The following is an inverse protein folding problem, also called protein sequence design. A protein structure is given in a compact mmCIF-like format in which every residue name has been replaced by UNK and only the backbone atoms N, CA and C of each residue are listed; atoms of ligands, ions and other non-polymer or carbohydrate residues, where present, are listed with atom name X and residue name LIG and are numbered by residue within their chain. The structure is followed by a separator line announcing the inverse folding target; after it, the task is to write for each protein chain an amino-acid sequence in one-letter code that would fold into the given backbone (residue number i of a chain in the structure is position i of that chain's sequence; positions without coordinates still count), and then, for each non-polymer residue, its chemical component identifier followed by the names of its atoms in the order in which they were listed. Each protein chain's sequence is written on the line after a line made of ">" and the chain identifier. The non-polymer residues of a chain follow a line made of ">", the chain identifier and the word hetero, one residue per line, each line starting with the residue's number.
data_IF_967872712979
#
_entry.id   IF_967872712979
#
_cell.length_a   1.000
_cell.length_b   1.000
_cell.length_c   1.000
_cell.angle_alpha   90.00
_cell.angle_beta   90.00
_cell.angle_gamma   90.00
#
_symmetry.space_group_name_H-M   'P 1'
#
loop_
_entity.id
_entity.type
_entity.pdbx_description
1 polymer ?
#
# COMPACT_ATOMS: atom_id res chain seq x y z
N UNK A 1 -13.16 -9.24 -0.13
CA UNK A 1 -14.42 -8.33 0.60
C UNK A 1 -15.45 -7.61 0.02
N UNK A 2 -16.21 -8.38 -0.80
CA UNK A 2 -17.33 -7.45 -1.40
C UNK A 2 -18.25 -6.76 -0.45
N UNK A 3 -18.39 -4.90 -0.81
CA UNK A 3 -18.74 -4.01 0.69
C UNK A 3 -17.89 -3.74 1.59
N UNK A 4 -16.66 -3.94 1.67
CA UNK A 4 -15.76 -3.68 2.47
C UNK A 4 -15.62 -2.13 2.44
N UNK A 5 -15.84 -1.00 3.41
CA UNK A 5 -15.78 0.61 3.56
C UNK A 5 -14.63 0.47 4.03
N UNK A 6 -12.98 -0.57 4.10
CA UNK A 6 -11.84 -0.56 4.79
C UNK A 6 -11.40 0.03 3.57
N UNK A 7 -9.93 0.62 3.83
CA UNK A 7 -8.76 0.63 3.05
C UNK A 7 -7.54 0.12 3.41
N UNK A 8 -6.55 -0.41 3.09
CA UNK A 8 -5.29 -0.75 3.75
C UNK A 8 -4.19 0.36 3.23
N UNK A 9 -3.41 0.66 3.62
CA UNK A 9 -2.06 1.38 3.50
C UNK A 9 -1.11 0.04 2.85
N UNK A 10 -0.52 0.20 1.97
CA UNK A 10 0.77 0.03 1.57
C UNK A 10 1.69 0.30 0.56
N UNK A 11 2.29 -0.22 0.02
CA UNK A 11 3.64 -0.27 -1.46
C UNK A 11 2.96 -1.03 -2.59
N UNK A 12 2.82 -0.35 -3.96
CA UNK A 12 3.07 -0.63 -4.97
C UNK A 12 4.62 -0.98 -5.14
N UNK A 13 4.93 -2.36 -5.18
CA UNK A 13 6.20 -3.17 -4.95
C UNK A 13 6.14 -3.69 -6.71
N UNK A 14 5.42 -3.55 -7.35
CA UNK A 14 5.38 -3.85 -9.03
C UNK A 14 4.51 -3.41 -9.45
N UNK A 15 5.14 -2.40 -10.61
CA UNK A 15 3.58 -2.12 -11.68
C UNK A 15 3.70 -2.38 -13.08
N UNK A 16 4.77 -3.64 -13.20
CA UNK A 16 4.46 -4.72 -14.49
C UNK A 16 4.81 -5.80 -14.05
N UNK A 17 3.41 -6.94 -14.22
CA UNK A 17 3.25 -8.10 -13.68
C UNK A 17 3.58 -9.03 -14.84
N UNK A 18 3.97 -8.46 -16.01
CA UNK A 18 3.87 -9.74 -17.37
C UNK A 18 4.71 -10.69 -16.92
N UNK A 19 6.75 -10.75 -16.18
CA UNK A 19 7.02 -11.79 -16.21
C UNK A 19 6.20 -12.74 -14.80
N UNK A 20 4.85 -12.66 -14.55
CA UNK A 20 3.84 -13.04 -13.72
C UNK A 20 3.06 -14.00 -14.58
N UNK A 21 3.43 -13.58 -15.59
CA UNK A 21 1.66 -13.99 -16.62
C UNK A 21 0.55 -13.23 -16.04
N UNK A 22 0.70 -12.23 -15.64
CA UNK A 22 -0.59 -11.57 -14.54
C UNK A 22 -1.06 -10.50 -15.88
N UNK A 23 -2.33 -9.96 -16.32
CA UNK A 23 -3.13 -9.52 -17.09
C UNK A 23 -2.47 -7.67 -16.64
N UNK A 24 -2.84 -6.68 -17.70
CA UNK A 24 -2.17 -6.20 -17.46
C UNK A 24 -3.39 -4.82 -16.78
N UNK A 25 -3.09 -4.03 -16.28
CA UNK A 25 -3.98 -3.09 -14.69
C UNK A 25 -4.50 -3.54 -13.79
N UNK A 26 -3.08 -4.52 -13.54
CA UNK A 26 -2.97 -5.09 -11.92
C UNK A 26 -1.43 -4.58 -11.86
N UNK A 27 -1.36 -4.20 -10.26
CA UNK A 27 0.18 -4.07 -9.28
C UNK A 27 0.16 -5.27 -8.28
N UNK A 28 1.97 -5.18 -8.17
CA UNK A 28 1.62 -5.94 -7.03
C UNK A 28 1.78 -4.78 -5.40
N UNK A 29 1.10 -5.30 -4.49
CA UNK A 29 0.75 -4.43 -3.48
C UNK A 29 1.43 -5.21 -2.25
N UNK A 30 2.54 -4.74 -1.71
CA UNK A 30 3.02 -4.78 -0.31
C UNK A 30 2.08 -3.92 0.90
N UNK A 31 1.69 -5.09 1.93
CA UNK A 31 0.98 -4.39 2.59
C UNK A 31 1.43 -4.74 4.35
N UNK A 32 2.40 -4.53 5.05
CA UNK A 32 2.86 -4.25 6.27
C UNK A 32 2.29 -4.84 6.97
N UNK A 33 2.92 -5.36 8.32
CA UNK A 33 1.73 -5.32 9.58
C UNK A 33 3.05 -4.26 10.69
N UNK A 34 1.76 -3.76 11.31
CA UNK A 34 2.22 -2.97 12.39
C UNK A 34 2.84 -3.90 13.54
N UNK A 35 4.18 -3.10 14.24
CA UNK A 35 4.88 -3.86 14.89
C UNK A 35 5.57 -4.84 14.54
N UNK A 36 5.64 -5.74 13.26
CA UNK A 36 6.37 -6.44 12.52
C UNK A 36 6.80 -6.18 11.56
N UNK A 37 8.27 -7.38 11.45
CA UNK A 37 8.53 -7.35 10.08
C UNK A 37 7.91 -8.17 9.03
N UNK A 38 6.92 -8.16 8.83
CA UNK A 38 5.80 -8.68 8.23
C UNK A 38 4.87 -8.10 7.00
N UNK A 39 4.61 -9.00 6.30
CA UNK A 39 3.19 -8.59 5.81
C UNK A 39 2.35 -9.14 4.73
N UNK A 40 1.75 -8.15 4.01
CA UNK A 40 0.78 -9.46 2.81
C UNK A 40 1.20 -9.27 1.70
N UNK A 41 1.35 -10.11 0.49
CA UNK A 41 1.46 -9.31 -0.53
C UNK A 41 0.19 -9.41 -1.48
N UNK A 42 -0.45 -8.69 -1.96
CA UNK A 42 -1.82 -8.56 -3.25
C UNK A 42 -1.71 -8.45 -4.52
N UNK A 43 -2.01 -9.03 -5.14
CA UNK A 43 -2.76 -8.52 -6.70
C UNK A 43 -3.46 -7.35 -6.53
N UNK A 44 -3.71 -6.43 -7.18
CA UNK A 44 -4.63 -5.43 -7.14
C UNK A 44 -5.13 -4.81 -8.53
N UNK A 45 -6.38 -4.68 -8.84
CA UNK A 45 -5.91 -3.78 -10.34
C UNK A 45 -6.21 -2.28 -9.54
N UNK A 46 -5.60 -1.13 -10.84
CA UNK A 46 -5.16 0.14 -10.27
C UNK A 46 -6.33 0.71 -10.34
N UNK A 47 -7.88 0.32 -10.85
CA UNK A 47 -8.80 1.07 -10.62
C UNK A 47 -9.22 1.20 -8.56
N UNK A 48 -8.53 0.49 -7.94
CA UNK A 48 -8.69 0.23 -6.58
C UNK A 48 -7.61 1.23 -5.71
N UNK A 49 -6.54 1.99 -6.21
CA UNK A 49 -6.12 2.22 -5.24
C UNK A 49 -5.73 3.66 -5.65
N UNK A 50 -5.99 4.57 -4.52
CA UNK A 50 -6.10 5.98 -4.06
C UNK A 50 -4.31 6.49 -3.61
N UNK A 51 -3.32 7.03 -4.77
CA UNK A 51 -2.21 7.30 -4.13
C UNK A 51 -1.99 8.41 -3.16
N UNK A 52 -1.50 8.07 -2.16
CA UNK A 52 -1.07 8.59 -0.92
C UNK A 52 0.15 9.85 -1.56
N UNK A 53 0.44 11.01 -1.41
CA UNK A 53 1.24 12.06 -1.38
C UNK A 53 1.90 12.22 -0.12
N UNK A 54 3.22 11.12 0.10
CA UNK A 54 3.95 11.73 0.68
C UNK A 54 5.03 10.80 0.80
N UNK A 55 6.12 10.92 1.26
CA UNK A 55 7.37 9.87 1.20
C UNK A 55 6.84 8.55 1.43
N UNK A 56 7.96 7.45 0.87
CA UNK A 56 7.65 5.92 1.44
C UNK A 56 8.15 5.96 2.96
N UNK A 57 9.22 6.94 3.01
CA UNK A 57 9.43 6.22 4.70
C UNK A 57 8.48 7.39 5.69
N UNK A 58 7.58 8.16 5.49
CA UNK A 58 6.73 8.69 6.11
C UNK A 58 5.45 7.69 6.66
N UNK A 59 4.91 7.29 5.16
CA UNK A 59 4.23 6.17 4.97
C UNK A 59 4.79 4.86 6.05
N UNK A 60 5.82 4.11 5.48
CA UNK A 60 6.49 3.09 6.62
C UNK A 60 6.55 3.42 7.91
N UNK A 61 6.43 4.59 8.79
CA UNK A 61 6.23 4.89 10.27
C UNK A 61 5.44 4.96 10.55
N UNK A 62 4.45 5.67 10.13
CA UNK A 62 3.09 5.34 9.98
C UNK A 62 2.23 3.79 10.40
N UNK A 63 2.76 2.97 8.95
CA UNK A 63 2.33 1.55 9.27
C UNK A 63 3.01 1.17 10.42
N UNK A 64 4.44 0.59 10.56
CA UNK A 64 5.53 0.27 11.72
C UNK A 64 4.70 0.31 13.11
N UNK A 65 4.71 2.26 13.07
CA UNK A 65 3.87 2.05 14.79
C UNK A 65 2.09 2.32 14.70
N UNK A 66 1.45 1.58 13.47
CA UNK A 66 0.18 1.03 13.90
C UNK A 66 -0.59 2.62 13.78
N UNK A 67 -0.20 3.42 13.46
CA UNK A 67 -0.94 4.61 13.11
C UNK A 67 -0.84 6.01 14.15
N UNK A 68 0.34 5.57 14.99
CA UNK A 68 0.77 6.45 16.28
C UNK A 68 1.69 7.57 16.25
N UNK A 69 2.72 7.45 14.79
CA UNK A 69 3.44 8.33 14.67
C UNK A 69 2.73 9.27 14.01
N UNK A 70 2.86 10.85 14.74
CA UNK A 70 2.88 11.96 13.75
C UNK A 70 3.17 11.56 12.06
N UNK A 71 2.08 11.66 11.41
CA UNK A 71 2.37 11.97 9.95
C UNK A 71 2.36 13.29 9.70
N UNK A 72 3.19 14.09 9.25
CA UNK A 72 3.39 15.48 8.42
C UNK A 72 2.12 15.40 7.42
N UNK A 73 1.11 15.95 7.21
CA UNK A 73 0.45 16.35 5.96
C UNK A 73 1.43 17.33 5.46
N UNK A 74 1.79 17.26 4.17
CA UNK A 74 2.26 18.20 3.43
C UNK A 74 1.31 19.25 3.01
N UNK A 75 1.38 20.37 3.76
CA UNK A 75 -0.29 21.61 3.40
C UNK A 75 0.45 22.20 2.10
N UNK A 76 -0.51 21.83 0.86
CA UNK A 76 -0.70 22.56 -0.26
C UNK A 76 -1.22 23.92 -0.03
#
# INVERSE_FOLDING_TARGET
>A
FDNSNIERIGFITNDDLQSLNINEGRVLVYIPHSYNFSGNLFVVEKKYITPINASSSEVMKLIVSGGVAEFDKFDK
#
